data_IF_843276652928
#
_entry.id   IF_843276652928
#
_cell.length_a   1.000
_cell.length_b   1.000
_cell.length_c   1.000
_cell.angle_alpha   90.00
_cell.angle_beta   90.00
_cell.angle_gamma   90.00
#
_symmetry.space_group_name_H-M   'P 1'
#
loop_
_entity.id
_entity.type
_entity.pdbx_description
1 polymer ?
#
# COMPACT_ATOMS: atom_id res chain seq x y z
N UNK A 1 15.76 -9.88 -1.69
CA UNK A 1 14.50 -10.79 -1.05
C UNK A 1 13.61 -12.13 -1.48
N UNK A 2 13.14 -12.05 -0.66
CA UNK A 2 12.67 -13.95 -0.45
C UNK A 2 11.32 -14.00 -1.35
N UNK A 3 10.75 -14.78 -1.47
CA UNK A 3 9.78 -15.03 -1.77
C UNK A 3 8.64 -14.72 -0.93
N UNK A 4 8.46 -15.00 0.26
CA UNK A 4 7.43 -14.56 0.83
C UNK A 4 7.90 -12.76 1.25
N UNK A 5 8.61 -12.34 1.38
CA UNK A 5 8.71 -10.97 1.39
C UNK A 5 8.60 -10.19 0.13
N UNK A 6 8.40 -10.69 -1.04
CA UNK A 6 7.62 -10.12 -2.07
C UNK A 6 6.21 -10.16 -2.00
N UNK A 7 5.58 -11.27 -1.18
CA UNK A 7 4.17 -11.57 -0.97
C UNK A 7 4.02 -10.74 -0.29
N UNK A 8 4.73 -10.62 0.65
CA UNK A 8 4.12 -9.14 2.21
C UNK A 8 4.04 -8.07 1.61
N UNK A 9 4.90 -7.05 0.58
CA UNK A 9 5.07 -6.22 -0.01
C UNK A 9 4.26 -6.37 -0.85
N UNK A 10 3.52 -7.17 -1.56
CA UNK A 10 2.21 -6.89 -2.28
C UNK A 10 1.48 -7.03 -1.72
N UNK A 11 1.36 -7.29 -0.80
CA UNK A 11 -0.16 -7.71 0.03
C UNK A 11 0.11 -6.13 0.90
N UNK A 12 0.59 -5.98 1.31
CA UNK A 12 0.53 -4.06 2.01
C UNK A 12 0.64 -3.25 0.66
N UNK A 13 1.19 -3.30 -0.20
CA UNK A 13 0.36 -2.33 -1.34
C UNK A 13 -1.27 -2.64 -1.88
N UNK A 14 -1.50 -3.91 -2.10
CA UNK A 14 -3.03 -4.13 -2.07
C UNK A 14 -3.42 -3.06 -1.48
N UNK A 15 -3.47 -3.18 0.42
CA UNK A 15 -4.08 -2.54 1.14
C UNK A 15 -3.77 -1.05 0.86
N UNK A 16 -3.10 -0.45 0.90
CA UNK A 16 -2.61 1.20 0.63
C UNK A 16 -3.59 1.24 -0.61
N UNK A 17 -3.88 0.72 -1.33
CA UNK A 17 -4.52 1.07 -2.53
C UNK A 17 -6.23 0.91 -2.42
N UNK A 18 -6.65 -0.58 -1.32
CA UNK A 18 -7.99 -1.10 -1.32
C UNK A 18 -8.42 0.37 -0.42
N UNK A 19 -7.53 1.07 0.60
CA UNK A 19 -7.66 2.19 1.77
C UNK A 19 -7.63 3.34 0.87
N UNK A 20 -7.32 3.39 -0.55
CA UNK A 20 -7.34 4.71 -0.61
C UNK A 20 -6.15 5.60 -0.13
N UNK A 21 -4.90 4.85 0.10
CA UNK A 21 -3.73 5.71 0.34
C UNK A 21 -3.07 5.86 -0.47
N UNK A 22 -3.07 4.77 -1.74
CA UNK A 22 -2.53 4.72 -2.98
C UNK A 22 -3.66 4.81 -4.03
N UNK A 23 -2.87 5.25 -5.46
CA UNK A 23 -4.28 4.89 -6.57
C UNK A 23 -4.30 3.69 -7.16
N UNK A 24 -2.47 3.15 -7.31
CA UNK A 24 -2.27 2.21 -7.83
C UNK A 24 -1.14 1.42 -7.77
N UNK A 25 -0.68 0.47 -8.23
CA UNK A 25 1.00 -0.07 -7.78
C UNK A 25 1.06 -1.07 -8.90
N UNK A 26 1.93 -1.15 -9.48
CA UNK A 26 2.54 -1.95 -10.48
C UNK A 26 3.76 -2.87 -10.60
N UNK A 27 4.41 -3.80 -10.31
CA UNK A 27 5.71 -4.52 -10.51
C UNK A 27 6.21 -4.10 -11.84
N UNK A 28 7.52 -3.62 -11.34
CA UNK A 28 8.23 -3.44 -12.95
C UNK A 28 9.32 -4.18 -13.04
N UNK A 29 9.50 -4.66 -14.22
CA UNK A 29 10.75 -5.40 -14.68
C UNK A 29 12.07 -5.46 -14.16
N UNK A 30 12.64 -6.31 -13.69
CA UNK A 30 14.27 -6.39 -13.16
C UNK A 30 13.90 -6.07 -11.63
N UNK A 31 12.50 -6.69 -11.20
CA UNK A 31 11.89 -6.47 -9.76
C UNK A 31 12.19 -4.98 -9.08
N UNK A 32 11.84 -4.25 -9.99
CA UNK A 32 11.28 -2.49 -9.32
C UNK A 32 9.66 -2.63 -9.11
N UNK A 33 9.04 -1.82 -8.94
CA UNK A 33 7.93 -0.96 -8.15
C UNK A 33 8.00 -0.18 -8.82
N UNK A 34 6.50 0.12 -8.96
CA UNK A 34 5.71 1.70 -9.31
C UNK A 34 4.71 1.33 -8.79
N UNK A 35 4.83 3.45 -7.97
CA UNK A 35 3.50 3.37 -7.01
C UNK A 35 2.66 4.88 -7.59
N UNK A 36 1.31 4.83 -7.91
CA UNK A 36 0.77 6.11 -8.28
C UNK A 36 0.34 6.61 -6.93
N UNK A 37 0.05 8.11 -6.86
CA UNK A 37 -0.22 8.83 -5.81
C UNK A 37 -1.13 9.34 -6.48
N UNK A 38 -2.10 9.78 -5.64
CA UNK A 38 -3.24 10.86 -6.03
C UNK A 38 -3.32 12.08 -6.64
N UNK A 39 -1.94 12.75 -6.39
CA UNK A 39 -1.73 14.10 -7.96
C UNK A 39 -1.23 12.90 -8.58
N UNK A 40 -1.22 12.11 -9.41
CA UNK A 40 -0.73 11.31 -10.21
C UNK A 40 0.21 11.12 -10.19
N UNK A 41 1.25 11.44 -9.84
CA UNK A 41 3.08 11.12 -9.79
C UNK A 41 3.17 9.69 -9.90
N UNK A 42 3.66 9.40 -10.74
CA UNK A 42 4.24 8.02 -11.03
C UNK A 42 6.06 7.49 -10.06
N UNK A 43 5.94 6.77 -8.94
CA UNK A 43 6.92 6.63 -8.47
C UNK A 43 8.13 5.83 -8.66
N UNK A 44 8.86 5.09 -9.32
CA UNK A 44 9.83 4.63 -9.49
C UNK A 44 10.46 3.57 -8.49
N UNK A 45 10.22 2.89 -7.79
CA UNK A 45 10.90 2.49 -6.62
C UNK A 45 11.77 1.08 -6.40
N UNK A 46 13.27 0.80 -6.33
CA UNK A 46 14.06 -0.50 -6.22
C UNK A 46 13.05 -1.42 -4.76
N UNK A 47 13.12 -2.51 -5.10
CA UNK A 47 12.14 -3.65 -4.22
C UNK A 47 12.67 -3.00 -3.22
N UNK A 48 13.70 -2.76 -2.14
CA UNK A 48 14.33 -2.13 -0.97
C UNK A 48 13.77 -0.71 -0.98
N UNK A 49 13.53 0.59 -1.76
CA UNK A 49 12.78 1.40 -1.57
C UNK A 49 10.77 1.01 -1.56
N UNK A 50 10.28 0.24 -2.06
CA UNK A 50 9.06 -0.28 -2.38
C UNK A 50 8.67 -0.76 -0.69
N UNK A 51 9.78 -1.41 -0.17
CA UNK A 51 9.39 -1.96 0.91
C UNK A 51 9.81 -0.78 2.40
N UNK A 52 10.16 -0.46 1.62
CA UNK A 52 10.43 0.59 3.28
C UNK A 52 9.95 1.92 3.09
N UNK A 53 9.23 2.16 1.75
CA UNK A 53 8.12 3.20 1.55
C UNK A 53 6.46 2.57 2.12
N UNK A 54 6.66 1.21 1.38
CA UNK A 54 5.15 0.19 1.89
C UNK A 54 4.70 0.26 3.50
N UNK A 55 6.20 -0.05 4.44
CA UNK A 55 6.03 -0.18 5.63
C UNK A 55 5.73 0.96 6.54
N UNK A 56 6.02 1.74 5.97
CA UNK A 56 6.29 3.49 6.64
C UNK A 56 4.78 4.36 6.41
N UNK A 57 4.12 3.99 4.84
CA UNK A 57 2.19 4.38 5.26
C UNK A 57 1.85 3.62 6.18
N UNK A 58 1.86 2.26 5.96
CA UNK A 58 1.08 0.96 6.40
C UNK A 58 1.41 1.66 8.16
N UNK A 59 2.73 2.08 9.08
CA UNK A 59 2.53 2.17 10.16
C UNK A 59 1.87 3.54 10.20
N UNK A 60 1.81 4.57 9.44
CA UNK A 60 1.05 5.47 9.61
C UNK A 60 -0.49 4.76 9.51
N UNK A 61 -0.78 4.93 8.65
CA UNK A 61 -2.38 4.15 8.31
C UNK A 61 -2.71 3.34 9.82
N UNK A 62 -1.96 1.90 9.93
CA UNK A 62 -2.37 1.59 11.52
C UNK A 62 -2.40 2.67 12.56
N UNK A 63 -1.60 3.69 12.73
CA UNK A 63 -1.27 4.70 14.22
C UNK A 63 -3.17 5.51 13.95
N UNK A 64 -3.64 5.74 12.42
CA UNK A 64 -4.70 6.87 12.46
C UNK A 64 -6.18 5.39 12.68
N UNK A 65 -5.98 4.85 12.26
CA UNK A 65 -7.06 3.83 12.63
C UNK A 65 -7.29 3.16 14.31
N UNK A 66 -5.83 3.28 14.96
CA UNK A 66 -6.01 3.37 16.34
C UNK A 66 -6.89 4.48 17.43
N UNK A 67 -6.19 5.49 16.53
CA UNK A 67 -6.62 6.78 17.16
C UNK A 67 -7.80 7.02 16.63
N UNK A 68 -8.46 6.04 15.64
CA UNK A 68 -9.76 6.40 15.52
C UNK A 68 -10.23 7.68 14.35
N UNK A 69 -9.29 8.10 13.70
CA UNK A 69 -8.94 9.58 12.89
C UNK A 69 -9.72 8.88 11.27
N UNK A 70 -9.24 7.05 11.12
CA UNK A 70 -9.79 6.51 9.83
C UNK A 70 -10.36 4.96 10.44
N UNK A 71 -11.78 4.78 9.87
CA UNK A 71 -12.63 3.56 10.06
C UNK A 71 -11.60 2.43 8.40
N UNK A 72 -11.00 1.98 8.86
CA UNK A 72 -10.57 0.63 7.85
C UNK A 72 -11.97 0.00 7.21
N UNK A 73 -11.82 -0.19 5.76
CA UNK A 73 -13.18 -0.60 4.98
C UNK A 73 -12.79 -1.95 5.15
N UNK A 74 -13.95 -2.44 5.93
CA UNK A 74 -13.78 -3.92 6.15
C UNK A 74 -14.06 -4.71 4.68
N UNK A 75 -13.53 -5.51 4.47
CA UNK A 75 -13.66 -6.25 3.11
C UNK A 75 -15.20 -6.85 3.35
N UNK A 76 -16.16 -6.91 2.41
CA UNK A 76 -17.45 -7.61 2.93
C UNK A 76 -18.43 -6.64 3.86
N UNK A 77 -18.28 -5.48 4.05
CA UNK A 77 -18.94 -4.53 5.01
C UNK A 77 -19.70 -3.82 3.65
N UNK A 78 -20.63 -4.45 3.54
CA UNK A 78 -21.58 -3.96 2.24
C UNK A 78 -23.02 -2.58 3.37
N UNK A 79 -22.51 -2.27 4.43
CA UNK A 79 -22.97 -1.05 4.90
C UNK A 79 -22.80 -0.11 4.30
N UNK A 80 -24.06 0.19 3.80
CA UNK A 80 -24.18 1.83 2.35
C UNK A 80 -24.74 2.20 4.08
N UNK A 81 -24.92 3.26 3.86
CA UNK A 81 -26.28 4.21 4.09
C UNK A 81 -25.57 5.80 3.19
#
# INVERSE_FOLDING_TARGET
MSAAGREYLTAMLDVLVYENVLVAWRRMPLGGYMIVSHEGEEIRLTAQQAEMWARGAFAVYLALVDQRRINPRIPGDTTKN
#
